data_IF_125209886801
#
_entry.id   IF_125209886801
#
_cell.length_a   1.000
_cell.length_b   1.000
_cell.length_c   1.000
_cell.angle_alpha   90.00
_cell.angle_beta   90.00
_cell.angle_gamma   90.00
#
_symmetry.space_group_name_H-M   'P 1'
#
loop_
_entity.id
_entity.type
_entity.pdbx_description
1 polymer ?
#
# COMPACT_ATOMS: atom_id res chain seq x y z
N UNK A 1 -13.16 -30.79 -3.42
CA UNK A 1 -12.85 -30.16 -1.91
C UNK A 1 -14.18 -29.34 -1.53
N UNK A 2 -14.65 -29.53 -0.43
CA UNK A 2 -15.81 -28.64 0.15
C UNK A 2 -15.54 -27.68 0.34
N UNK A 3 -16.20 -26.50 -0.36
CA UNK A 3 -15.93 -25.18 -0.39
C UNK A 3 -16.74 -24.80 0.96
N UNK A 4 -16.18 -24.51 2.77
CA UNK A 4 -16.85 -24.33 3.46
C UNK A 4 -17.65 -23.01 2.95
N UNK A 5 -18.96 -23.01 2.90
CA UNK A 5 -20.23 -22.13 2.48
C UNK A 5 -19.84 -20.90 3.48
N UNK A 6 -19.30 -19.65 2.96
CA UNK A 6 -18.92 -18.61 3.56
C UNK A 6 -20.19 -17.79 4.13
N UNK A 7 -20.40 -17.66 5.08
CA UNK A 7 -21.98 -17.23 6.06
C UNK A 7 -21.45 -15.31 6.25
N UNK A 8 -20.20 -14.85 5.19
CA UNK A 8 -19.86 -13.40 5.73
C UNK A 8 -19.75 -12.85 3.91
N UNK A 9 -19.98 -11.56 4.06
CA UNK A 9 -19.42 -10.84 2.83
C UNK A 9 -18.41 -10.55 2.67
N UNK A 10 -17.21 -10.52 4.00
CA UNK A 10 -16.22 -9.53 3.95
C UNK A 10 -14.97 -10.97 2.95
N UNK A 11 -14.22 -9.87 2.27
CA UNK A 11 -13.41 -10.37 1.33
C UNK A 11 -12.21 -11.16 2.09
N UNK A 12 -12.00 -11.99 1.99
CA UNK A 12 -10.65 -12.91 2.15
C UNK A 12 -9.25 -12.69 1.22
N UNK A 13 -8.61 -11.93 1.44
CA UNK A 13 -7.42 -11.82 0.46
C UNK A 13 -6.47 -13.06 0.00
N UNK A 14 -6.09 -13.59 -0.61
CA UNK A 14 -5.08 -14.49 -1.31
C UNK A 14 -3.41 -13.82 0.01
N UNK A 15 -2.70 -15.03 0.11
CA UNK A 15 -1.28 -14.78 0.26
C UNK A 15 -0.78 -13.27 -1.08
N UNK A 16 -0.13 -12.51 -0.43
CA UNK A 16 0.62 -11.70 -1.57
C UNK A 16 1.81 -10.93 -0.64
N UNK A 17 2.39 -11.23 -1.93
CA UNK A 17 3.95 -10.92 -1.45
C UNK A 17 4.61 -9.28 -1.53
N UNK A 18 3.05 -8.34 -2.10
CA UNK A 18 3.29 -6.95 -2.49
C UNK A 18 4.00 -6.26 -0.71
N UNK A 19 3.29 -6.58 0.29
CA UNK A 19 3.56 -6.33 1.74
C UNK A 19 5.19 -6.15 1.99
N UNK A 20 5.98 -7.47 1.74
CA UNK A 20 7.56 -7.59 2.03
C UNK A 20 8.56 -6.99 0.84
N UNK A 21 7.46 -6.77 -0.55
CA UNK A 21 8.54 -6.21 -1.43
C UNK A 21 8.36 -4.50 -1.12
N UNK A 22 7.06 -4.09 -0.53
CA UNK A 22 7.24 -2.70 -0.01
C UNK A 22 7.95 -2.00 0.74
N UNK A 23 8.10 -3.13 1.88
CA UNK A 23 9.21 -3.03 3.13
C UNK A 23 10.44 -3.25 3.13
N UNK A 24 10.99 -4.21 1.85
CA UNK A 24 12.48 -4.10 1.68
C UNK A 24 12.76 -2.75 0.46
N UNK A 25 11.99 -2.75 -0.41
CA UNK A 25 12.34 -1.59 -1.38
C UNK A 25 12.04 0.37 -0.55
N UNK A 26 11.63 0.19 0.44
CA UNK A 26 11.34 1.10 1.57
C UNK A 26 12.51 1.56 2.25
N UNK A 27 13.12 0.26 2.73
CA UNK A 27 14.18 0.27 3.25
C UNK A 27 15.77 0.69 2.83
N UNK A 28 15.65 -0.02 1.31
CA UNK A 28 16.49 0.69 0.85
C UNK A 28 16.23 2.12 0.00
N UNK A 29 15.45 2.25 0.17
CA UNK A 29 14.93 4.01 -0.46
C UNK A 29 15.43 4.63 1.01
N UNK A 30 15.16 4.38 2.15
CA UNK A 30 15.71 5.35 3.33
C UNK A 30 17.36 5.19 3.19
N UNK A 31 17.69 3.98 3.05
CA UNK A 31 19.17 3.92 3.47
C UNK A 31 19.95 4.66 2.10
N UNK A 32 19.27 4.70 0.93
CA UNK A 32 19.97 5.72 -0.16
C UNK A 32 19.26 7.02 0.12
N UNK A 33 18.51 7.28 0.91
CA UNK A 33 17.85 8.51 0.94
C UNK A 33 19.42 9.65 2.17
N UNK A 34 19.61 8.58 3.49
CA UNK A 34 20.69 8.85 3.83
C UNK A 34 22.00 9.00 3.29
N UNK A 35 22.40 8.33 2.25
CA UNK A 35 23.36 8.34 1.79
C UNK A 35 23.65 9.31 0.25
N UNK A 36 22.22 9.54 -0.05
CA UNK A 36 22.38 11.04 -0.66
C UNK A 36 22.42 12.68 -0.29
N UNK A 37 21.57 12.31 0.77
CA UNK A 37 22.14 13.43 1.56
C UNK A 37 23.15 13.72 2.69
N UNK A 38 24.21 12.97 2.73
CA UNK A 38 25.98 12.65 3.25
C UNK A 38 26.65 13.34 1.80
N UNK A 39 26.49 13.07 0.48
CA UNK A 39 26.86 13.50 -0.83
C UNK A 39 27.78 12.23 -0.99
N UNK A 40 27.37 10.75 -0.96
CA UNK A 40 28.13 9.69 -1.17
C UNK A 40 27.58 8.99 -2.41
N UNK A 41 26.33 8.83 -2.79
CA UNK A 41 25.56 8.72 -3.99
C UNK A 41 24.27 8.35 -4.14
N UNK A 42 23.46 9.26 -4.97
CA UNK A 42 22.17 9.48 -5.17
C UNK A 42 21.32 7.34 -5.81
N UNK A 43 22.31 7.10 -6.48
CA UNK A 43 21.64 5.91 -7.03
C UNK A 43 20.86 4.79 -6.51
N UNK A 44 21.16 4.71 -5.06
CA UNK A 44 20.58 3.70 -4.06
C UNK A 44 19.03 4.15 -3.49
N UNK A 45 18.86 5.62 -3.63
CA UNK A 45 17.43 6.04 -3.63
C UNK A 45 16.86 5.81 -4.56
N UNK A 46 17.45 6.01 -6.11
CA UNK A 46 16.26 6.06 -6.96
C UNK A 46 16.05 4.52 -7.31
N UNK A 47 17.00 3.50 -7.02
CA UNK A 47 16.87 1.91 -6.76
C UNK A 47 15.71 1.83 -5.89
N UNK A 48 15.89 2.42 -4.55
CA UNK A 48 14.45 1.84 -3.76
C UNK A 48 13.24 2.78 -4.30
N UNK A 49 13.56 3.43 -4.61
CA UNK A 49 12.33 4.39 -5.53
C UNK A 49 11.81 3.81 -6.59
N UNK A 50 12.17 3.23 -7.00
CA UNK A 50 11.57 2.37 -8.59
C UNK A 50 10.98 1.10 -8.05
N UNK A 51 11.84 0.65 -6.93
CA UNK A 51 10.76 -0.74 -6.04
C UNK A 51 9.44 -0.52 -5.40
N UNK A 52 9.32 0.81 -4.95
CA UNK A 52 8.30 1.34 -4.29
C UNK A 52 7.56 1.70 -4.97
N UNK A 53 7.84 2.30 -6.03
CA UNK A 53 6.86 2.51 -7.56
C UNK A 53 6.43 1.23 -8.05
N UNK A 54 6.91 0.48 -8.44
CA UNK A 54 6.45 -0.78 -8.71
C UNK A 54 5.75 -1.57 -8.28
N UNK A 55 5.73 -1.59 -6.58
CA UNK A 55 5.03 -2.49 -5.45
C UNK A 55 3.82 -1.96 -5.74
N UNK A 56 3.57 -0.27 -5.46
CA UNK A 56 2.77 0.07 -5.82
C UNK A 56 1.46 -0.21 -6.65
N UNK A 57 2.38 0.48 -7.95
CA UNK A 57 1.72 -0.05 -8.72
C UNK A 57 0.95 -1.95 -9.82
N UNK A 58 1.64 -2.53 -8.71
CA UNK A 58 1.54 -4.07 -9.17
C UNK A 58 0.45 -3.96 -8.20
N UNK A 59 0.53 -3.64 -6.54
CA UNK A 59 -0.60 -3.94 -5.46
C UNK A 59 -1.65 -3.20 -6.10
N UNK A 60 -2.35 -1.97 -6.36
CA UNK A 60 -2.82 -1.63 -7.04
C UNK A 60 -3.56 -2.39 -8.24
N UNK A 61 -2.90 -2.62 -8.99
CA UNK A 61 -3.45 -3.44 -10.03
C UNK A 61 -4.15 -4.56 -9.60
N UNK A 62 -3.68 -5.24 -8.50
CA UNK A 62 -4.91 -6.31 -7.80
C UNK A 62 -6.08 -6.19 -7.30
N UNK A 63 -5.73 -4.85 -6.72
CA UNK A 63 -6.81 -4.61 -6.12
C UNK A 63 -7.94 -4.46 -7.10
N UNK A 64 -7.40 -3.50 -8.20
CA UNK A 64 -8.55 -3.30 -9.45
C UNK A 64 -9.61 -4.72 -9.90
N UNK A 65 -8.23 -5.77 -10.34
CA UNK A 65 -8.78 -7.04 -10.43
C UNK A 65 -9.56 -7.87 -9.46
N UNK A 66 -9.32 -7.82 -8.00
CA UNK A 66 -10.16 -8.08 -7.08
C UNK A 66 -11.70 -7.50 -7.24
N UNK A 67 -11.42 -6.15 -7.30
CA UNK A 67 -12.61 -5.42 -7.70
C UNK A 67 -13.61 -5.81 -8.56
N UNK A 68 -12.77 -6.33 -9.76
CA UNK A 68 -13.49 -6.42 -11.02
C UNK A 68 -13.97 -8.47 -11.06
N UNK A 69 -13.03 -9.03 -10.02
CA UNK A 69 -13.45 -10.44 -10.12
C UNK A 69 -15.11 -10.44 -9.32
N UNK A 70 -15.67 -9.34 -8.63
CA UNK A 70 -16.77 -9.47 -7.59
C UNK A 70 -16.33 -9.58 -5.83
N UNK A 71 -14.99 -9.56 -5.75
CA UNK A 71 -14.78 -9.82 -3.81
C UNK A 71 -15.00 -8.29 -3.06
N UNK A 72 -15.29 -7.20 -4.45
CA UNK A 72 -15.63 -6.16 -3.84
C UNK A 72 -17.40 -6.26 -3.36
N UNK A 73 -17.56 -6.62 -2.66
CA UNK A 73 -19.21 -6.55 -1.85
C UNK A 73 -19.86 -5.21 -1.48
N UNK A 74 -21.03 -4.81 -0.86
CA UNK A 74 -21.23 -3.70 -0.98
C UNK A 74 -20.59 -3.43 0.82
N UNK A 75 -20.30 -3.97 1.20
CA UNK A 75 -20.21 -3.87 2.95
C UNK A 75 -17.66 -3.42 2.45
N UNK A 76 -17.78 -4.05 1.85
CA UNK A 76 -16.12 -4.20 1.58
C UNK A 76 -15.74 -3.08 1.18
N UNK A 77 -16.72 -2.55 0.17
CA UNK A 77 -16.72 -0.95 -0.40
C UNK A 77 -16.69 -0.11 0.48
N UNK A 78 -18.06 0.11 1.77
CA UNK A 78 -18.04 0.33 2.14
C UNK A 78 -17.04 0.75 3.29
N UNK A 79 -16.09 -0.38 3.42
CA UNK A 79 -14.94 -0.16 4.29
C UNK A 79 -13.82 0.37 3.49
N UNK A 80 -13.65 -0.06 2.29
CA UNK A 80 -12.59 1.27 1.25
C UNK A 80 -12.78 2.64 1.31
N UNK A 81 -14.14 2.96 1.85
CA UNK A 81 -14.33 4.55 2.10
C UNK A 81 -13.82 4.72 3.55
N UNK A 82 -14.24 3.93 4.48
CA UNK A 82 -14.02 4.35 5.34
C UNK A 82 -12.41 4.66 5.86
N UNK A 83 -11.70 3.83 4.94
CA UNK A 83 -10.40 3.88 4.95
C UNK A 83 -9.96 4.88 4.19
N UNK A 84 -10.00 5.29 3.04
CA UNK A 84 -10.13 6.33 2.57
C UNK A 84 -10.07 8.20 3.77
N UNK A 85 -11.31 7.23 3.82
CA UNK A 85 -11.91 9.09 5.22
C UNK A 85 -10.66 9.21 6.12
N UNK A 86 -10.18 8.42 6.53
CA UNK A 86 -9.20 8.11 7.95
C UNK A 86 -8.06 8.43 7.66
N UNK A 87 -7.36 7.89 5.83
CA UNK A 87 -6.41 8.10 5.33
C UNK A 87 -5.85 9.92 5.04
N UNK A 88 -7.52 10.55 4.52
CA UNK A 88 -7.67 11.86 4.60
C UNK A 88 -7.47 12.62 6.24
N UNK A 89 -8.06 12.34 7.13
CA UNK A 89 -8.13 12.66 8.38
C UNK A 89 -6.64 12.54 8.70
N UNK A 90 -5.94 11.82 8.63
CA UNK A 90 -4.36 11.72 9.09
C UNK A 90 -3.33 12.28 8.13
N UNK A 91 -3.34 12.86 6.77
CA UNK A 91 -2.82 13.62 6.20
C UNK A 91 -3.21 15.65 6.81
N UNK A 92 -4.78 15.48 7.49
CA UNK A 92 -5.03 16.75 8.10
C UNK A 92 -4.34 17.08 9.49
N UNK A 93 -3.78 16.01 9.61
CA UNK A 93 -3.46 15.82 11.24
C UNK A 93 -1.85 16.08 10.56
N UNK A 94 -1.48 15.44 9.82
CA UNK A 94 0.08 16.14 9.50
C UNK A 94 0.38 17.53 8.81
N UNK A 95 -0.72 18.01 8.37
CA UNK A 95 -0.73 19.85 8.39
C UNK A 95 -0.97 20.37 9.78
N UNK A 96 -1.67 19.93 10.25
CA UNK A 96 -1.50 20.42 11.93
C UNK A 96 -0.54 20.72 12.09
N UNK A 97 0.33 19.35 12.01
CA UNK A 97 1.86 20.05 12.88
C UNK A 97 2.44 20.80 12.29
N UNK A 98 2.41 21.62 10.83
CA UNK A 98 3.60 22.71 10.63
C UNK A 98 2.74 23.97 10.80
N UNK A 99 1.40 23.92 11.36
CA UNK A 99 0.68 25.42 11.76
C UNK A 99 0.90 25.16 13.13
N UNK A 100 0.93 24.62 13.93
CA UNK A 100 1.15 24.56 15.19
C UNK A 100 2.80 25.43 15.77
#
# INVERSE_FOLDING_TARGET
MAAHTKHHDYHLVNPSPWPFVGAVSAFVMAIGGIQWMHNVTPWIFFIGLVGVLFTMYSWWADVIKEANGGDHTPVVQLHHRYGMMLFIASEVMFFVAWFW
#
